data_IF_642349146182
#
_entry.id   IF_642349146182
#
_cell.length_a   1.000
_cell.length_b   1.000
_cell.length_c   1.000
_cell.angle_alpha   90.00
_cell.angle_beta   90.00
_cell.angle_gamma   90.00
#
_symmetry.space_group_name_H-M   'P 1'
#
loop_
_entity.id
_entity.type
_entity.pdbx_description
1 polymer ?
#
# COMPACT_ATOMS: atom_id res chain seq x y z
N UNK A 1 9.48 73.17 -5.06
CA UNK A 1 10.48 73.01 -6.00
C UNK A 1 11.21 71.59 -6.41
N UNK A 2 10.69 70.20 -6.64
CA UNK A 2 10.44 69.85 -8.71
C UNK A 2 11.29 70.08 -9.40
N UNK A 3 11.73 68.82 -10.26
CA UNK A 3 11.50 67.60 -10.50
C UNK A 3 12.53 66.72 -10.54
N UNK A 4 11.74 64.89 -10.92
CA UNK A 4 12.35 64.03 -11.75
C UNK A 4 14.00 63.71 -11.80
N UNK A 5 13.86 62.53 -11.98
CA UNK A 5 13.16 60.98 -12.32
C UNK A 5 14.52 59.97 -12.50
N UNK A 6 14.51 58.36 -11.97
CA UNK A 6 13.56 57.29 -13.10
C UNK A 6 13.53 56.53 -11.66
N UNK A 7 12.76 55.62 -12.09
CA UNK A 7 12.88 54.08 -11.60
C UNK A 7 12.46 53.08 -12.87
N UNK A 8 12.81 52.01 -13.23
CA UNK A 8 12.90 50.84 -12.15
C UNK A 8 14.42 49.66 -12.83
N UNK A 9 15.24 48.45 -12.15
CA UNK A 9 14.19 47.51 -11.88
C UNK A 9 15.69 46.76 -11.46
N UNK A 10 14.92 45.63 -10.23
CA UNK A 10 15.54 44.61 -10.14
C UNK A 10 16.22 44.50 -8.40
N UNK A 11 15.50 43.85 -7.73
CA UNK A 11 15.81 43.20 -6.59
C UNK A 11 16.94 42.92 -6.17
N UNK A 12 17.72 43.27 -5.23
CA UNK A 12 19.17 42.50 -4.91
C UNK A 12 19.25 41.37 -4.17
N UNK A 13 20.21 40.68 -4.64
CA UNK A 13 20.60 39.45 -4.07
C UNK A 13 21.53 39.58 -3.17
N UNK A 14 21.67 39.42 -2.07
CA UNK A 14 23.08 39.24 -1.01
C UNK A 14 23.16 38.31 -0.46
N UNK A 15 23.95 37.13 -0.81
CA UNK A 15 24.30 36.29 -0.26
C UNK A 15 25.58 36.48 1.01
N UNK A 16 24.45 35.97 2.34
CA UNK A 16 25.21 36.72 3.80
C UNK A 16 26.11 35.24 4.22
N UNK A 17 27.34 35.34 4.22
CA UNK A 17 27.64 34.16 4.89
C UNK A 17 27.49 34.36 5.82
N UNK A 18 27.07 32.25 6.81
CA UNK A 18 27.02 32.24 7.93
C UNK A 18 27.39 30.91 8.27
N UNK A 19 29.09 30.61 8.71
CA UNK A 19 28.99 29.70 9.81
C UNK A 19 30.08 30.48 11.02
N UNK A 20 29.95 29.91 11.91
CA UNK A 20 29.71 28.95 12.59
C UNK A 20 28.47 28.34 13.54
N UNK A 21 28.17 27.04 13.64
CA UNK A 21 27.37 25.94 15.24
C UNK A 21 27.96 25.42 15.14
N UNK A 22 29.03 25.07 16.04
CA UNK A 22 28.65 23.87 16.85
C UNK A 22 29.74 22.52 16.10
N UNK A 23 31.25 22.35 16.41
CA UNK A 23 31.79 20.87 16.41
C UNK A 23 30.84 19.89 17.32
N UNK A 24 29.94 19.14 16.11
CA UNK A 24 29.44 18.21 17.35
C UNK A 24 30.80 16.75 16.66
N UNK A 25 31.45 16.25 17.53
CA UNK A 25 31.88 14.54 17.46
C UNK A 25 30.94 14.08 16.73
N UNK A 26 31.60 13.29 15.94
CA UNK A 26 30.86 12.18 14.91
C UNK A 26 30.34 11.09 15.54
N UNK A 27 28.89 11.27 15.78
CA UNK A 27 28.28 10.28 15.70
C UNK A 27 26.85 10.97 15.67
N UNK A 28 26.09 10.50 14.28
CA UNK A 28 24.78 10.40 14.34
C UNK A 28 24.57 9.04 13.27
N UNK A 29 25.26 7.59 13.52
CA UNK A 29 24.16 6.47 13.24
C UNK A 29 22.22 7.14 13.30
N UNK A 30 21.99 7.33 12.64
CA UNK A 30 20.99 7.93 12.16
C UNK A 30 20.68 6.58 12.33
N UNK A 31 20.21 5.61 13.61
CA UNK A 31 19.33 4.68 13.38
C UNK A 31 17.44 5.25 14.27
N UNK A 32 17.01 6.02 12.22
CA UNK A 32 15.93 6.16 12.85
C UNK A 32 15.22 4.57 13.32
N UNK A 33 15.18 4.80 14.32
CA UNK A 33 14.08 3.99 15.36
C UNK A 33 13.12 5.01 15.69
N UNK A 34 12.31 5.18 14.14
CA UNK A 34 10.75 5.62 14.34
C UNK A 34 10.12 4.65 14.61
N UNK A 35 9.81 4.24 16.03
CA UNK A 35 8.82 3.48 16.42
C UNK A 35 7.35 4.16 15.44
N UNK A 36 7.22 3.70 14.33
CA UNK A 36 6.26 4.25 13.53
C UNK A 36 5.26 3.36 14.27
N UNK A 37 4.54 4.06 15.34
CA UNK A 37 3.00 3.61 16.01
C UNK A 37 2.20 3.72 14.72
N UNK A 38 1.85 2.40 14.39
CA UNK A 38 0.84 1.88 13.73
C UNK A 38 0.05 2.85 12.76
N UNK A 39 0.94 3.38 11.81
CA UNK A 39 1.15 4.30 10.82
C UNK A 39 -0.09 3.36 9.78
N UNK A 40 -1.64 3.83 9.65
CA UNK A 40 -2.81 2.91 9.38
C UNK A 40 -2.11 2.99 7.23
N UNK A 41 -1.81 1.82 7.09
CA UNK A 41 -2.13 1.45 5.59
C UNK A 41 -2.75 1.40 5.26
N UNK A 42 -2.80 1.51 3.71
CA UNK A 42 -4.60 0.88 3.19
C UNK A 42 -3.83 0.59 1.94
N UNK A 43 -3.64 -0.31 1.91
CA UNK A 43 -2.98 -1.45 0.29
C UNK A 43 -4.35 -1.63 -0.77
N UNK A 44 -4.25 -0.90 -1.47
CA UNK A 44 -4.83 -1.24 -2.82
C UNK A 44 -4.66 -1.96 -3.84
N UNK A 45 -5.11 -2.79 -4.85
CA UNK A 45 -5.09 -3.65 -5.95
C UNK A 45 -6.34 -3.94 -6.60
N UNK A 46 -5.78 -3.44 -7.86
CA UNK A 46 -7.20 -3.46 -9.13
C UNK A 46 -6.44 -4.30 -9.83
N UNK A 47 -7.53 -5.10 -10.90
CA UNK A 47 -6.29 -5.65 -12.10
C UNK A 47 -7.75 -5.36 -13.08
N UNK A 48 -7.72 -5.76 -14.61
CA UNK A 48 -8.49 -4.47 -15.96
C UNK A 48 -9.94 -5.55 -15.74
N UNK A 49 -10.45 -4.73 -16.75
CA UNK A 49 -12.01 -4.81 -16.88
C UNK A 49 -12.51 -6.53 -16.48
N UNK A 50 -11.36 -7.55 -17.01
CA UNK A 50 -12.09 -8.76 -17.13
C UNK A 50 -11.68 -9.45 -15.58
N UNK A 51 -10.60 -8.82 -15.11
CA UNK A 51 -10.40 -9.22 -13.46
C UNK A 51 -9.06 -10.43 -14.25
N UNK A 52 -8.86 -11.38 -12.91
CA UNK A 52 -7.82 -12.25 -13.05
C UNK A 52 -8.56 -13.71 -12.37
N UNK A 53 -8.02 -14.73 -12.38
CA UNK A 53 -8.26 -16.16 -11.98
C UNK A 53 -6.78 -16.56 -11.11
N UNK A 54 -5.66 -15.42 -11.20
CA UNK A 54 -4.58 -15.68 -10.87
C UNK A 54 -3.75 -14.71 -10.32
N UNK A 55 -4.36 -14.33 -9.04
CA UNK A 55 -4.15 -12.79 -8.61
C UNK A 55 -2.94 -12.70 -7.84
N UNK A 56 -2.43 -13.54 -6.87
CA UNK A 56 -1.89 -14.33 -6.23
C UNK A 56 -0.48 -15.25 -6.58
N UNK A 57 0.77 -14.93 -6.28
CA UNK A 57 1.68 -16.18 -6.00
C UNK A 57 2.00 -17.40 -5.30
N UNK A 58 0.99 -17.06 -3.79
CA UNK A 58 0.49 -17.52 -2.99
C UNK A 58 -0.68 -17.28 -2.34
N UNK A 59 -1.80 -18.37 -2.09
CA UNK A 59 -2.85 -17.98 -1.19
C UNK A 59 -2.96 -19.42 -0.36
N UNK A 60 -2.46 -19.45 1.12
CA UNK A 60 -2.38 -20.29 2.18
C UNK A 60 -3.04 -19.21 3.12
N UNK A 61 -3.08 -20.44 4.27
CA UNK A 61 -3.46 -19.46 5.81
C UNK A 61 -2.16 -18.89 6.55
N UNK A 62 -0.71 -18.71 5.61
CA UNK A 62 0.47 -18.00 6.51
C UNK A 62 0.21 -16.84 5.57
N UNK A 63 -0.21 -16.36 4.21
CA UNK A 63 -0.68 -15.68 3.63
C UNK A 63 -1.03 -15.38 2.17
N UNK A 64 -0.95 -14.12 1.36
CA UNK A 64 -1.23 -13.58 0.19
C UNK A 64 -0.12 -12.69 -0.35
N UNK A 65 0.47 -13.69 -1.03
CA UNK A 65 1.55 -13.02 -2.09
C UNK A 65 1.03 -12.79 -3.44
N UNK A 66 0.98 -11.13 -3.49
CA UNK A 66 0.49 -10.50 -5.26
C UNK A 66 1.25 -11.07 -5.88
N UNK A 67 0.51 -11.28 -7.45
CA UNK A 67 1.91 -11.38 -8.46
C UNK A 67 1.11 -10.16 -9.02
N UNK A 68 2.36 -9.31 -8.90
CA UNK A 68 3.00 -8.18 -9.17
C UNK A 68 3.68 -8.35 -11.10
N UNK A 69 3.71 -9.73 -11.73
CA UNK A 69 3.98 -9.75 -13.25
C UNK A 69 2.98 -10.51 -13.71
N UNK A 70 1.61 -10.41 -12.93
CA UNK A 70 0.22 -10.25 -13.62
C UNK A 70 -0.02 -9.49 -15.14
N UNK A 71 -0.27 -9.91 -15.89
CA UNK A 71 -0.50 -9.24 -17.02
C UNK A 71 -1.95 -8.24 -17.11
N UNK A 72 -2.95 -8.94 -15.91
CA UNK A 72 -3.91 -7.96 -15.95
C UNK A 72 -4.38 -6.94 -14.61
N UNK A 73 -2.58 -6.68 -14.21
CA UNK A 73 -2.56 -5.99 -13.03
C UNK A 73 -2.73 -4.26 -13.72
N UNK A 74 -4.04 -3.57 -13.12
CA UNK A 74 -4.29 -2.74 -13.13
C UNK A 74 -3.35 -1.30 -12.51
N UNK A 75 -3.81 0.05 -13.37
CA UNK A 75 -2.70 0.85 -13.23
C UNK A 75 -3.32 1.13 -11.37
N UNK A 76 -4.42 0.68 -10.38
CA UNK A 76 -4.15 1.03 -8.80
C UNK A 76 -3.54 -0.73 -8.45
N UNK A 77 -2.42 -0.22 -7.91
CA UNK A 77 -0.93 -0.87 -7.16
C UNK A 77 -0.68 -0.19 -5.94
N UNK A 78 -0.96 0.03 -5.25
CA UNK A 78 -0.19 1.42 -4.26
C UNK A 78 -0.49 0.94 -2.50
N UNK A 79 0.16 1.04 -1.91
CA UNK A 79 0.48 1.31 -0.12
C UNK A 79 0.38 2.65 -0.28
N UNK A 80 -1.14 3.07 0.81
CA UNK A 80 -1.32 4.69 1.22
C UNK A 80 -0.73 4.38 2.72
N UNK A 81 0.63 5.23 3.69
CA UNK A 81 0.81 5.42 4.63
C UNK A 81 1.01 6.71 5.09
N UNK A 82 -0.42 7.41 5.15
CA UNK A 82 -0.42 8.75 5.82
C UNK A 82 -0.43 9.84 4.39
N UNK A 83 0.74 10.49 4.09
CA UNK A 83 0.69 11.18 2.55
C UNK A 83 1.89 10.86 1.79
N UNK A 84 2.15 9.54 1.91
CA UNK A 84 3.36 8.95 1.39
C UNK A 84 2.17 7.80 0.33
N UNK A 85 2.52 7.62 -0.59
CA UNK A 85 2.04 6.90 -1.79
C UNK A 85 3.17 5.57 -1.95
N UNK A 86 3.23 4.68 -2.15
CA UNK A 86 4.38 3.66 -2.54
C UNK A 86 3.75 2.92 -3.57
N UNK A 87 4.27 3.27 -4.76
CA UNK A 87 3.78 1.84 -5.70
C UNK A 87 4.42 0.24 -5.74
N UNK A 88 3.29 0.26 -6.17
CA UNK A 88 3.77 -1.82 -5.66
C UNK A 88 4.90 -2.26 -6.96
N UNK A 89 4.99 -1.84 -7.63
CA UNK A 89 6.05 -1.98 -8.82
C UNK A 89 7.34 -1.49 -8.56
N UNK A 90 7.87 -0.49 -7.44
CA UNK A 90 8.58 0.13 -7.24
C UNK A 90 9.38 -0.96 -6.03
N UNK A 91 8.92 -1.91 -5.10
CA UNK A 91 9.15 -2.72 -4.58
C UNK A 91 10.60 -3.36 -4.84
N UNK A 92 10.96 -3.94 -4.03
CA UNK A 92 11.99 -5.37 -4.37
C UNK A 92 11.43 -6.42 -5.10
N UNK A 93 10.20 -6.91 -4.19
CA UNK A 93 9.88 -8.02 -4.81
C UNK A 93 7.53 -7.48 -3.97
N UNK A 94 7.44 -8.84 -4.78
CA UNK A 94 5.58 -8.99 -4.20
C UNK A 94 5.45 -8.90 -2.96
N UNK A 95 4.60 -7.98 -2.18
CA UNK A 95 4.20 -7.71 -1.05
C UNK A 95 4.06 -8.93 -0.30
N UNK A 96 3.66 -9.61 1.03
CA UNK A 96 3.25 -10.51 1.74
C UNK A 96 1.73 -9.53 2.06
N UNK A 97 0.49 -10.43 2.01
CA UNK A 97 -0.40 -10.06 3.43
C UNK A 97 -0.72 -11.16 4.23
N UNK A 98 -0.81 -10.76 5.21
CA UNK A 98 -1.39 -11.27 6.67
C UNK A 98 -2.17 -10.93 7.20
N UNK A 99 -2.91 -12.08 7.96
CA UNK A 99 -3.96 -11.66 8.71
C UNK A 99 -3.67 -11.01 10.48
N UNK A 100 -4.23 -10.26 10.93
CA UNK A 100 -3.41 -10.11 12.22
C UNK A 100 -3.94 -11.49 13.15
N UNK A 101 -3.24 -11.51 13.98
CA UNK A 101 -3.65 -12.73 15.02
C UNK A 101 -4.63 -12.35 16.28
N UNK A 102 -4.29 -11.11 16.45
CA UNK A 102 -5.12 -10.35 17.35
C UNK A 102 -6.02 -8.92 17.46
N UNK A 103 -6.92 -8.99 18.23
CA UNK A 103 -7.75 -7.72 18.26
C UNK A 103 -8.71 -7.42 17.02
N UNK A 104 -9.25 -7.13 16.87
CA UNK A 104 -10.54 -6.38 15.55
C UNK A 104 -10.29 -6.84 14.33
N UNK A 105 -10.60 -7.78 13.79
CA UNK A 105 -10.54 -7.88 12.11
C UNK A 105 -11.58 -8.66 11.38
N UNK A 106 -11.75 -8.53 10.36
CA UNK A 106 -12.65 -8.78 9.21
C UNK A 106 -12.25 -8.95 7.87
N UNK A 107 -12.21 -9.98 7.30
CA UNK A 107 -11.65 -10.28 5.95
C UNK A 107 -13.42 -10.51 5.37
N UNK A 108 -13.49 -9.88 3.87
CA UNK A 108 -14.83 -9.86 3.31
C UNK A 108 -13.91 -10.15 1.78
N UNK A 109 -15.68 -11.29 0.96
CA UNK A 109 -15.44 -11.42 -0.40
C UNK A 109 -16.32 -11.42 -0.67
N UNK A 110 -16.56 -10.50 -2.06
CA UNK A 110 -17.64 -9.93 -2.10
C UNK A 110 -17.94 -10.89 -3.92
N UNK A 111 -19.08 -11.33 -3.83
CA UNK A 111 -19.55 -11.87 -5.32
C UNK A 111 -20.41 -11.98 -5.83
N UNK A 112 -20.65 -10.65 -6.95
CA UNK A 112 -21.83 -10.23 -7.22
C UNK A 112 -22.84 -9.24 -6.37
N UNK A 113 -23.93 -10.14 -5.50
CA UNK A 113 -24.60 -9.53 -4.61
C UNK A 113 -24.21 -10.35 -3.05
N UNK A 114 -23.48 -11.20 -3.24
CA UNK A 114 -23.22 -11.93 -1.80
C UNK A 114 -21.73 -11.81 -1.52
N UNK A 115 -21.83 -11.27 -0.02
CA UNK A 115 -20.68 -10.83 0.56
C UNK A 115 -20.47 -11.98 1.92
N UNK A 116 -19.39 -12.34 1.62
CA UNK A 116 -19.24 -13.97 3.19
C UNK A 116 -17.98 -12.86 3.85
N UNK A 117 -18.33 -13.28 4.84
CA UNK A 117 -17.35 -12.22 6.34
C UNK A 117 -16.77 -13.33 7.08
N UNK A 118 -15.59 -13.22 7.31
CA UNK A 118 -14.51 -14.06 8.18
C UNK A 118 -13.92 -13.41 8.86
N UNK A 119 -13.67 -14.38 10.14
CA UNK A 119 -12.81 -13.53 11.13
C UNK A 119 -11.62 -14.13 11.19
N UNK A 120 -11.53 -15.30 10.66
CA UNK A 120 -10.44 -16.45 10.64
C UNK A 120 -9.82 -16.23 9.58
N UNK A 121 -8.52 -15.99 9.63
CA UNK A 121 -7.93 -15.92 8.08
C UNK A 121 -7.26 -17.12 7.42
N UNK A 122 -7.20 -17.85 7.96
CA UNK A 122 -7.28 -19.34 7.29
C UNK A 122 -8.54 -19.82 6.48
N UNK A 123 -9.86 -19.85 7.31
CA UNK A 123 -11.11 -19.97 6.19
C UNK A 123 -11.26 -19.06 5.64
N UNK A 124 -10.53 -17.73 5.78
CA UNK A 124 -10.79 -16.67 4.49
C UNK A 124 -10.04 -17.11 3.35
N UNK A 125 -8.79 -17.47 3.27
CA UNK A 125 -8.44 -17.79 2.39
C UNK A 125 -8.13 -18.80 1.88
N UNK A 126 -8.86 -20.22 2.02
CA UNK A 126 -9.43 -21.48 1.53
C UNK A 126 -10.71 -20.65 0.85
N UNK A 127 -11.39 -20.30 1.40
CA UNK A 127 -12.60 -19.77 0.63
C UNK A 127 -12.14 -19.05 -0.36
N UNK A 128 -11.51 -18.43 -0.54
CA UNK A 128 -10.93 -17.36 -1.64
C UNK A 128 -10.16 -18.37 -2.66
N UNK A 129 -9.24 -18.97 -2.22
CA UNK A 129 -8.32 -19.91 -3.00
C UNK A 129 -9.61 -20.89 -4.11
N UNK A 130 -10.53 -21.61 -3.40
CA UNK A 130 -11.36 -22.42 -3.68
C UNK A 130 -12.51 -22.02 -5.03
N UNK A 131 -12.92 -20.44 -4.39
CA UNK A 131 -13.88 -19.10 -5.45
C UNK A 131 -12.77 -18.95 -6.62
N UNK A 132 -11.41 -18.71 -6.61
CA UNK A 132 -10.91 -18.57 -7.87
C UNK A 132 -10.51 -19.92 -8.59
N UNK A 133 -10.00 -21.20 -7.87
CA UNK A 133 -10.31 -22.32 -8.74
C UNK A 133 -11.17 -22.50 -9.52
N UNK A 134 -12.58 -22.17 -8.85
CA UNK A 134 -14.13 -22.11 -9.58
C UNK A 134 -14.54 -21.33 -10.64
N UNK A 135 -13.78 -20.81 -10.98
CA UNK A 135 -13.84 -19.73 -12.09
C UNK A 135 -14.43 -18.10 -12.01
N UNK A 136 -14.21 -17.89 -10.54
CA UNK A 136 -13.90 -16.63 -10.16
C UNK A 136 -13.66 -15.90 -10.51
N UNK A 137 -12.79 -14.80 -11.05
CA UNK A 137 -11.93 -13.39 -11.95
C UNK A 137 -11.79 -12.10 -10.56
N UNK A 138 -10.91 -12.08 -9.41
CA UNK A 138 -10.60 -10.92 -9.15
C UNK A 138 -10.67 -9.49 -9.87
N UNK A 139 -11.19 -8.61 -9.18
CA UNK A 139 -11.02 -6.87 -9.77
C UNK A 139 -10.37 -6.52 -8.82
N UNK A 140 -10.70 -6.58 -7.56
CA UNK A 140 -10.09 -5.77 -6.48
C UNK A 140 -9.76 -6.68 -5.34
N UNK A 141 -8.57 -5.96 -4.96
CA UNK A 141 -8.19 -6.18 -3.36
C UNK A 141 -8.07 -4.85 -2.73
N UNK A 142 -8.47 -4.87 -1.45
CA UNK A 142 -7.95 -3.90 -0.51
C UNK A 142 -7.73 -4.54 0.84
N UNK A 143 -6.65 -3.95 1.58
CA UNK A 143 -6.61 -4.20 2.55
C UNK A 143 -6.13 -3.00 3.34
N UNK A 144 -6.45 -3.36 4.76
CA UNK A 144 -6.40 -2.27 5.57
C UNK A 144 -5.13 -2.73 7.35
N UNK A 145 -4.48 -2.02 7.67
CA UNK A 145 -2.94 -2.50 8.40
C UNK A 145 -2.17 -1.60 8.93
N UNK A 146 -0.96 -2.54 9.11
CA UNK A 146 0.32 -2.21 9.17
C UNK A 146 1.42 -2.37 8.53
N UNK A 147 2.08 -1.94 7.70
CA UNK A 147 2.95 -2.04 6.99
C UNK A 147 4.40 -1.82 7.47
N UNK A 148 4.86 -3.24 7.39
CA UNK A 148 6.93 -3.27 8.02
C UNK A 148 7.01 -3.08 7.05
N UNK A 149 7.89 -1.76 6.25
CA UNK A 149 8.78 -2.23 5.05
C UNK A 149 10.01 -3.21 5.25
N UNK A 150 10.57 -3.52 6.16
CA UNK A 150 11.57 -4.38 6.43
C UNK A 150 11.40 -5.60 6.11
N UNK A 151 10.11 -6.01 5.97
CA UNK A 151 9.95 -7.40 5.63
C UNK A 151 8.59 -7.66 3.97
N UNK A 152 8.31 -6.41 3.64
CA UNK A 152 7.88 -6.36 2.91
C UNK A 152 6.14 -6.39 3.38
N UNK A 153 5.51 -6.53 4.29
CA UNK A 153 4.57 -7.92 5.03
C UNK A 153 3.49 -6.60 5.65
N UNK A 154 2.51 -6.39 4.66
CA UNK A 154 0.87 -6.24 5.13
C UNK A 154 0.02 -6.85 6.02
N UNK A 155 0.55 -6.25 7.83
CA UNK A 155 -0.41 -7.20 8.95
C UNK A 155 -2.07 -6.47 8.91
N UNK A 156 -2.97 -6.92 7.69
CA UNK A 156 -3.90 -6.52 7.70
C UNK A 156 -5.05 -6.84 9.01
N UNK A 157 -5.75 -6.03 9.24
CA UNK A 157 -7.03 -5.88 10.03
C UNK A 157 -8.27 -6.05 9.55
N UNK A 158 -8.35 -5.63 8.38
CA UNK A 158 -9.28 -5.76 7.58
C UNK A 158 -9.12 -5.97 6.19
N UNK A 159 -9.41 -6.88 4.88
CA UNK A 159 -9.14 -7.29 3.78
C UNK A 159 -10.77 -7.44 3.40
N UNK A 160 -10.84 -6.65 1.80
CA UNK A 160 -12.12 -6.85 1.31
C UNK A 160 -11.39 -7.25 -0.12
N UNK A 161 -12.52 -8.16 -0.48
CA UNK A 161 -12.10 -8.84 -2.37
C UNK A 161 -13.55 -8.81 -3.03
N UNK A 162 -13.33 -8.56 -4.34
CA UNK A 162 -14.20 -8.71 -4.96
C UNK A 162 -13.99 -9.16 -6.37
N UNK A 163 -14.92 -10.25 -6.56
CA UNK A 163 -14.26 -11.44 -7.38
C UNK A 163 -16.39 -11.06 -8.32
N UNK A 164 -15.68 -11.35 -9.65
CA UNK A 164 -16.80 -11.10 -10.79
C UNK A 164 -17.95 -12.52 -10.74
N UNK A 165 -19.09 -13.11 -10.97
CA UNK A 165 -19.61 -13.68 -11.05
C UNK A 165 -19.28 -15.15 -11.77
N UNK A 166 -19.89 -16.28 -11.99
CA UNK A 166 -18.97 -16.95 -12.53
C UNK A 166 -20.18 -17.05 -13.86
N UNK A 167 -20.01 -16.74 -15.30
CA UNK A 167 -20.45 -16.36 -16.57
C UNK A 167 -21.40 -15.08 -16.83
N UNK A 168 -20.91 -13.90 -16.03
CA UNK A 168 -21.45 -12.48 -16.25
C UNK A 168 -20.31 -12.15 -17.49
#
# INVERSE_FOLDING_TARGET
LDTSFVVPQTPVQVAGFVRPFGEAPPDFEGRTVVDVAVARALLGVGWGPQGTAAPFLRIDPAGLVIDLANPELGERHHIRIGDQLIDLLSLPASPLIVGVEQGPRRYAILQGHRVQVFRDFARFSEALSRLLDGAARMHALYARGAYATASNTVQAREIAVHLSQPGS
#
